data_IF_343181617393
#
_entry.id   IF_343181617393
#
_cell.length_a   1.000
_cell.length_b   1.000
_cell.length_c   1.000
_cell.angle_alpha   90.00
_cell.angle_beta   90.00
_cell.angle_gamma   90.00
#
_symmetry.space_group_name_H-M   'P 1'
#
loop_
_entity.id
_entity.type
_entity.pdbx_description
1 polymer ?
#
# COMPACT_ATOMS: atom_id res chain seq x y z
N UNK A 1 -47.76 -22.66 -41.16
CA UNK A 1 -48.82 -22.85 -41.23
C UNK A 1 -49.67 -22.61 -40.50
N UNK A 2 -50.68 -21.42 -40.77
CA UNK A 2 -51.67 -21.08 -41.96
C UNK A 2 -52.29 -19.61 -41.54
N UNK A 3 -51.84 -18.83 -42.16
CA UNK A 3 -53.37 -18.43 -43.14
C UNK A 3 -54.47 -18.33 -42.54
N UNK A 4 -55.17 -17.81 -41.71
CA UNK A 4 -56.70 -16.34 -42.52
C UNK A 4 -57.36 -16.88 -41.51
N UNK A 5 -58.64 -15.90 -41.91
CA UNK A 5 -59.11 -14.81 -42.80
C UNK A 5 -60.30 -14.67 -41.54
N UNK A 6 -60.52 -12.71 -41.85
CA UNK A 6 -61.85 -11.96 -42.17
C UNK A 6 -61.88 -10.72 -41.90
N UNK A 7 -62.19 -10.74 -42.79
CA UNK A 7 -63.11 -9.00 -43.50
C UNK A 7 -63.64 -8.15 -42.48
N UNK A 8 -63.70 -6.82 -41.90
CA UNK A 8 -64.61 -5.95 -41.61
C UNK A 8 -64.83 -4.84 -42.72
N UNK A 9 -66.53 -5.07 -43.70
CA UNK A 9 -66.88 -4.23 -44.38
C UNK A 9 -67.37 -3.01 -43.54
N UNK A 10 -67.27 -1.66 -43.79
CA UNK A 10 -67.76 -0.66 -44.19
C UNK A 10 -68.65 -0.36 -43.17
N UNK A 11 -68.69 1.34 -42.73
CA UNK A 11 -69.19 2.15 -42.47
C UNK A 11 -68.77 3.53 -42.80
N UNK A 12 -69.91 4.25 -43.92
CA UNK A 12 -69.73 5.67 -44.03
C UNK A 12 -70.44 6.77 -43.13
N UNK A 13 -69.99 8.16 -43.17
CA UNK A 13 -71.03 8.94 -42.38
C UNK A 13 -70.60 9.98 -41.82
N UNK A 14 -70.18 11.02 -41.16
CA UNK A 14 -70.56 12.31 -40.32
C UNK A 14 -68.88 13.46 -40.72
N UNK A 15 -69.35 13.89 -41.83
CA UNK A 15 -69.04 15.60 -41.77
C UNK A 15 -68.70 16.40 -40.80
N UNK A 16 -67.28 17.15 -41.67
CA UNK A 16 -66.97 18.33 -41.72
C UNK A 16 -66.97 18.71 -39.72
N UNK A 17 -65.70 18.99 -39.55
CA UNK A 17 -65.23 20.04 -39.24
C UNK A 17 -63.79 20.45 -39.59
N UNK A 18 -64.20 21.73 -40.32
CA UNK A 18 -62.74 22.44 -41.09
C UNK A 18 -62.38 23.28 -39.61
N UNK A 19 -61.23 22.65 -38.99
CA UNK A 19 -60.29 23.17 -38.26
C UNK A 19 -59.34 24.06 -38.81
N UNK A 20 -59.33 25.31 -39.53
CA UNK A 20 -58.50 26.41 -39.44
C UNK A 20 -57.25 25.41 -39.15
N UNK A 21 -56.07 26.02 -39.81
CA UNK A 21 -54.49 26.25 -39.78
C UNK A 21 -54.08 26.92 -38.74
N UNK A 22 -53.90 26.68 -37.22
CA UNK A 22 -52.76 27.78 -36.67
C UNK A 22 -51.74 26.72 -37.19
N UNK A 23 -51.31 27.10 -37.96
CA UNK A 23 -49.83 26.90 -38.08
C UNK A 23 -48.83 27.61 -37.01
N UNK A 24 -48.42 26.32 -35.64
CA UNK A 24 -47.84 27.03 -34.72
C UNK A 24 -46.44 27.02 -34.93
N UNK A 25 -45.72 27.49 -34.17
CA UNK A 25 -43.77 27.51 -35.15
C UNK A 25 -43.76 26.13 -34.43
N UNK A 26 -43.25 25.37 -35.37
CA UNK A 26 -43.01 24.16 -35.44
C UNK A 26 -41.49 23.76 -34.63
N UNK A 27 -41.41 23.16 -33.42
CA UNK A 27 -40.31 23.47 -32.65
C UNK A 27 -39.23 22.96 -33.76
N UNK A 28 -38.28 23.67 -33.94
CA UNK A 28 -36.72 23.33 -34.76
C UNK A 28 -36.31 22.40 -33.28
N UNK A 29 -36.68 21.06 -33.64
CA UNK A 29 -35.33 20.29 -33.07
C UNK A 29 -34.24 20.64 -33.29
N UNK A 30 -33.11 21.02 -32.43
CA UNK A 30 -31.93 21.74 -32.53
C UNK A 30 -31.82 20.45 -32.05
N UNK A 31 -31.25 20.12 -33.68
CA UNK A 31 -30.25 18.46 -34.00
C UNK A 31 -29.37 19.05 -33.08
N UNK A 32 -28.91 18.87 -31.87
CA UNK A 32 -27.51 18.95 -31.38
C UNK A 32 -27.09 17.98 -31.42
N UNK A 33 -26.59 17.36 -33.01
CA UNK A 33 -25.74 16.48 -33.05
C UNK A 33 -24.59 17.28 -32.23
N UNK A 34 -24.80 16.25 -31.23
CA UNK A 34 -23.31 16.26 -30.03
C UNK A 34 -22.59 15.35 -30.89
N UNK A 35 -21.74 16.24 -32.03
CA UNK A 35 -20.60 15.75 -32.47
C UNK A 35 -19.82 15.13 -31.24
N UNK A 36 -19.48 13.67 -30.81
CA UNK A 36 -18.66 13.29 -29.95
C UNK A 36 -16.69 14.05 -30.33
N UNK A 37 -16.71 15.19 -29.54
CA UNK A 37 -15.50 15.65 -29.72
C UNK A 37 -14.67 14.67 -29.76
N UNK A 38 -13.51 14.86 -30.68
CA UNK A 38 -12.46 13.51 -31.02
C UNK A 38 -12.03 13.65 -29.57
N UNK A 39 -12.31 12.92 -28.58
CA UNK A 39 -11.90 12.72 -27.39
C UNK A 39 -11.24 11.10 -26.74
N UNK A 40 -10.72 10.62 -28.11
CA UNK A 40 -10.10 9.70 -28.23
C UNK A 40 -8.55 9.89 -27.89
N UNK A 41 -8.02 11.30 -27.96
CA UNK A 41 -7.09 11.57 -27.43
C UNK A 41 -6.86 11.68 -25.66
N UNK A 42 -8.23 12.40 -25.00
CA UNK A 42 -7.97 13.21 -24.24
C UNK A 42 -8.21 11.91 -23.09
N UNK A 43 -9.51 10.57 -23.46
CA UNK A 43 -9.45 9.92 -22.69
C UNK A 43 -8.20 9.10 -22.17
N UNK A 44 -7.55 8.77 -23.26
CA UNK A 44 -5.90 7.90 -23.51
C UNK A 44 -5.01 8.42 -22.20
N UNK A 45 -4.78 10.19 -22.34
CA UNK A 45 -4.23 11.16 -21.77
C UNK A 45 -4.41 10.44 -20.31
N UNK A 46 -5.87 10.96 -19.93
CA UNK A 46 -6.20 10.50 -18.36
C UNK A 46 -5.91 9.42 -18.26
N UNK A 47 -6.48 8.24 -18.40
CA UNK A 47 -5.82 6.78 -18.58
C UNK A 47 -4.43 6.18 -17.97
N UNK A 48 -3.88 6.85 -19.09
CA UNK A 48 -2.07 6.87 -18.90
C UNK A 48 -2.00 7.43 -17.12
N UNK A 49 -2.33 8.52 -17.04
CA UNK A 49 -1.84 9.48 -16.10
C UNK A 49 -2.52 9.11 -14.37
N UNK A 50 -3.59 8.29 -15.24
CA UNK A 50 -3.92 7.49 -13.65
C UNK A 50 -3.21 6.55 -13.52
N UNK A 51 -2.95 5.44 -14.50
CA UNK A 51 -2.04 4.09 -14.67
C UNK A 51 -0.67 4.89 -14.03
N UNK A 52 0.34 5.85 -14.53
CA UNK A 52 1.47 6.33 -13.61
C UNK A 52 1.35 6.84 -12.28
N UNK A 53 -0.06 7.70 -12.26
CA UNK A 53 -0.27 7.84 -10.66
C UNK A 53 -0.36 6.94 -9.71
N UNK A 54 -0.75 5.40 -9.70
CA UNK A 54 -1.14 4.41 -9.26
C UNK A 54 0.45 3.70 -9.52
N UNK A 55 1.23 3.59 -10.48
CA UNK A 55 2.13 3.05 -10.36
C UNK A 55 2.98 3.76 -9.42
N UNK A 56 3.21 5.19 -9.61
CA UNK A 56 4.08 5.89 -8.58
C UNK A 56 3.33 5.67 -7.15
N UNK A 57 2.12 5.69 -6.51
CA UNK A 57 2.40 5.84 -5.67
C UNK A 57 2.47 4.05 -4.76
N UNK A 58 2.43 3.29 -5.77
CA UNK A 58 2.21 1.81 -5.45
C UNK A 58 3.96 1.39 -4.94
N UNK A 59 4.69 1.84 -5.91
CA UNK A 59 6.30 1.54 -6.09
C UNK A 59 6.84 2.57 -5.06
N UNK A 60 6.12 3.70 -4.73
CA UNK A 60 6.52 4.80 -3.40
C UNK A 60 6.58 3.86 -2.33
N UNK A 61 5.61 3.54 -2.34
CA UNK A 61 4.64 2.80 -0.93
C UNK A 61 5.84 1.61 -0.31
N UNK A 62 6.03 0.52 -2.06
CA UNK A 62 6.88 -0.73 -2.20
C UNK A 62 8.26 -0.57 -1.17
N UNK A 63 9.08 0.67 -2.02
CA UNK A 63 9.80 1.26 -1.27
C UNK A 63 10.20 1.43 0.22
N UNK A 64 9.18 2.53 0.80
CA UNK A 64 9.29 2.78 2.23
C UNK A 64 9.05 1.21 2.68
N UNK A 65 7.78 0.73 2.45
CA UNK A 65 7.85 -0.94 3.17
C UNK A 65 8.94 -1.20 3.43
N UNK A 66 9.98 -1.65 2.10
CA UNK A 66 11.39 -2.02 2.21
C UNK A 66 11.99 -1.69 3.49
N UNK A 67 12.26 -0.51 3.41
CA UNK A 67 12.93 0.36 4.60
C UNK A 67 12.80 0.20 6.00
N UNK A 68 10.92 0.19 6.01
CA UNK A 68 10.00 0.02 7.37
C UNK A 68 10.99 -1.78 7.82
N UNK A 69 10.76 -2.88 6.83
CA UNK A 69 11.01 -4.06 7.31
C UNK A 69 12.28 -4.39 7.49
N UNK A 70 12.87 -3.46 6.45
CA UNK A 70 14.74 -4.12 7.66
C UNK A 70 14.87 -3.04 8.62
N UNK A 71 14.54 -2.12 9.08
CA UNK A 71 14.43 -0.99 10.40
C UNK A 71 13.85 -2.20 11.18
N UNK A 72 12.66 -2.75 11.40
CA UNK A 72 12.15 -3.58 11.86
C UNK A 72 12.70 -5.01 12.83
N UNK A 73 13.20 -5.55 11.24
CA UNK A 73 14.07 -6.91 11.32
C UNK A 73 15.51 -6.38 12.24
N UNK A 74 16.06 -5.36 12.23
CA UNK A 74 17.46 -5.18 13.07
C UNK A 74 16.84 -4.91 14.54
N UNK A 75 15.72 -4.20 14.75
CA UNK A 75 15.47 -4.08 15.56
C UNK A 75 15.08 -5.47 16.56
N UNK A 76 14.09 -5.98 16.00
CA UNK A 76 13.61 -7.28 16.70
C UNK A 76 15.14 -8.17 16.95
N UNK A 77 15.71 -8.20 15.91
CA UNK A 77 17.26 -9.30 16.10
C UNK A 77 17.92 -8.60 17.36
N UNK A 78 18.44 -7.05 17.34
CA UNK A 78 18.70 -6.69 18.98
C UNK A 78 17.91 -6.97 19.59
N UNK A 79 16.96 -7.01 20.24
CA UNK A 79 15.87 -6.90 20.93
C UNK A 79 16.31 -8.72 21.64
N UNK A 80 16.17 -9.48 21.11
CA UNK A 80 16.30 -10.56 21.00
C UNK A 80 17.75 -11.24 21.48
N UNK A 81 19.06 -10.78 20.81
CA UNK A 81 20.42 -10.63 21.20
C UNK A 81 20.72 -10.26 22.54
N UNK A 82 20.16 -8.77 22.87
CA UNK A 82 20.43 -8.44 23.75
C UNK A 82 19.64 -9.07 25.00
N UNK A 83 18.63 -9.69 25.11
CA UNK A 83 17.84 -10.50 26.56
C UNK A 83 18.71 -11.71 26.47
N UNK A 84 19.54 -12.29 25.59
CA UNK A 84 20.01 -13.32 25.30
C UNK A 84 21.51 -13.36 26.17
N UNK A 85 21.83 -12.46 26.14
CA UNK A 85 23.28 -11.68 26.47
C UNK A 85 22.38 -11.65 28.00
N UNK A 86 21.73 -10.87 28.13
CA UNK A 86 21.49 -10.64 29.53
C UNK A 86 21.17 -11.43 30.64
N UNK A 87 20.32 -12.41 29.97
CA UNK A 87 20.45 -13.49 31.05
C UNK A 87 21.35 -14.62 31.13
N UNK A 88 22.47 -14.46 30.19
CA UNK A 88 24.15 -15.56 30.22
C UNK A 88 24.67 -14.31 31.05
N UNK A 89 24.87 -13.23 31.61
CA UNK A 89 25.26 -12.05 32.37
C UNK A 89 24.63 -12.45 34.01
N UNK A 90 23.23 -12.88 33.80
CA UNK A 90 22.56 -12.65 34.77
C UNK A 90 22.92 -13.96 35.37
N UNK A 91 23.10 -15.19 34.75
CA UNK A 91 23.98 -16.64 35.54
C UNK A 91 25.42 -16.61 35.79
N UNK A 92 25.50 -15.34 36.31
CA UNK A 92 27.04 -15.04 36.66
C UNK A 92 27.92 -15.60 35.91
N UNK A 93 28.04 -15.73 34.45
CA UNK A 93 28.41 -15.36 33.27
C UNK A 93 29.80 -14.36 33.05
N UNK A 94 31.14 -14.49 32.11
CA UNK A 94 31.52 -13.05 32.32
C UNK A 94 30.91 -12.60 30.84
N UNK A 95 31.51 -11.20 30.70
CA UNK A 95 31.03 -10.03 29.91
C UNK A 95 31.42 -10.83 28.35
N UNK A 96 32.79 -11.77 28.39
CA UNK A 96 32.77 -12.58 26.68
C UNK A 96 31.32 -13.33 26.58
N UNK A 97 31.02 -14.30 27.26
CA UNK A 97 30.54 -15.59 27.48
C UNK A 97 29.14 -14.82 27.46
N UNK A 98 28.24 -13.48 27.83
CA UNK A 98 27.37 -12.69 27.59
C UNK A 98 27.63 -12.14 25.95
N UNK A 99 28.07 -11.67 25.62
CA UNK A 99 28.46 -11.02 24.31
C UNK A 99 28.63 -12.30 23.31
N UNK A 100 29.10 -13.64 23.54
CA UNK A 100 28.68 -15.02 22.74
C UNK A 100 27.42 -15.19 22.46
N UNK A 101 26.60 -15.26 23.61
CA UNK A 101 25.15 -15.70 23.75
C UNK A 101 24.48 -14.54 22.80
N UNK A 102 24.81 -13.78 22.99
CA UNK A 102 24.10 -12.15 21.65
C UNK A 102 24.59 -12.38 20.72
N UNK A 103 25.95 -12.67 20.09
CA UNK A 103 26.42 -12.85 19.04
C UNK A 103 25.37 -14.16 17.93
N UNK A 104 25.49 -15.36 19.03
CA UNK A 104 25.02 -16.63 18.88
C UNK A 104 23.32 -16.08 18.10
N UNK A 105 22.60 -15.17 18.83
CA UNK A 105 20.88 -14.86 18.87
C UNK A 105 21.33 -13.93 17.55
N UNK A 106 21.83 -13.39 17.56
CA UNK A 106 22.15 -12.12 16.69
C UNK A 106 22.07 -12.79 15.00
N UNK A 107 23.22 -13.48 14.90
CA UNK A 107 23.73 -14.42 13.78
C UNK A 107 22.27 -15.37 13.43
N UNK A 108 21.83 -15.96 13.82
CA UNK A 108 20.19 -16.91 13.60
C UNK A 108 19.02 -16.13 13.48
N UNK A 109 19.42 -14.64 13.73
CA UNK A 109 18.23 -13.61 13.49
C UNK A 109 18.75 -13.13 12.37
N UNK A 110 20.03 -13.10 11.39
CA UNK A 110 20.15 -12.54 10.29
C UNK A 110 20.93 -11.19 10.25
N UNK A 111 21.53 -11.40 11.52
CA UNK A 111 22.18 -10.18 11.93
C UNK A 111 23.45 -10.26 12.58
N UNK A 112 24.65 -9.35 12.06
CA UNK A 112 25.79 -9.24 12.55
C UNK A 112 25.96 -8.28 13.80
N UNK A 113 26.82 -9.15 15.00
CA UNK A 113 27.16 -7.98 15.74
C UNK A 113 28.44 -7.10 15.61
N UNK A 114 27.91 -5.69 15.58
CA UNK A 114 28.94 -5.12 15.75
C UNK A 114 29.77 -4.74 17.07
N UNK A 115 28.73 -4.05 18.01
CA UNK A 115 29.47 -3.84 19.23
C UNK A 115 28.66 -4.22 20.57
N UNK A 116 29.41 -4.59 21.40
CA UNK A 116 28.87 -5.48 22.85
C UNK A 116 29.98 -5.22 24.11
N UNK A 117 28.70 -4.47 25.16
CA UNK A 117 29.10 -3.64 26.18
C UNK A 117 28.42 -4.21 27.30
N UNK A 118 29.05 -4.41 28.66
CA UNK A 118 28.38 -4.48 29.67
C UNK A 118 29.01 -4.06 30.83
N UNK A 119 27.79 -3.14 31.83
CA UNK A 119 28.23 -2.00 32.49
C UNK A 119 27.58 -2.50 33.66
N UNK A 120 28.40 -3.44 34.46
CA UNK A 120 27.66 -4.14 35.54
C UNK A 120 26.68 -5.17 35.47
N UNK A 121 25.46 -4.82 35.66
CA UNK A 121 24.22 -5.80 35.25
C UNK A 121 23.44 -5.59 33.61
N UNK A 122 24.05 -3.97 33.39
CA UNK A 122 23.70 -3.75 32.07
C UNK A 122 24.08 -4.28 30.77
N UNK A 123 23.69 -4.84 29.46
CA UNK A 123 24.16 -5.36 28.56
C UNK A 123 23.77 -4.13 27.35
N UNK A 124 24.57 -3.45 26.67
CA UNK A 124 24.32 -2.81 25.34
C UNK A 124 25.02 -3.44 24.19
N UNK A 125 24.30 -3.70 23.11
CA UNK A 125 24.67 -3.61 21.57
C UNK A 125 23.95 -3.10 20.53
N UNK A 126 24.71 -3.13 19.37
CA UNK A 126 24.39 -2.55 18.04
C UNK A 126 24.49 -4.13 17.40
N UNK A 127 23.68 -4.31 16.81
CA UNK A 127 23.14 -5.33 15.19
C UNK A 127 23.24 -4.42 13.85
N UNK A 128 23.59 -5.03 13.25
CA UNK A 128 23.74 -4.78 11.57
C UNK A 128 23.12 -5.75 11.01
N UNK A 129 22.12 -5.31 10.17
CA UNK A 129 21.52 -6.33 9.34
C UNK A 129 21.41 -6.13 7.56
N UNK A 130 22.14 -6.83 6.91
CA UNK A 130 22.71 -7.01 5.62
C UNK A 130 21.55 -6.56 4.80
N UNK A 131 21.09 -5.25 4.07
CA UNK A 131 20.08 -5.07 3.54
C UNK A 131 20.91 -5.05 1.74
N UNK A 132 20.06 -4.69 0.93
CA UNK A 132 20.35 -5.21 -0.51
C UNK A 132 21.02 -4.11 -0.80
N UNK A 133 22.44 -4.23 -2.04
CA UNK A 133 23.81 -3.65 -2.02
C UNK A 133 23.11 -1.96 -2.61
N UNK A 134 21.88 -1.69 -2.92
CA UNK A 134 21.14 -0.36 -3.47
C UNK A 134 20.71 0.24 -2.43
N UNK A 135 20.37 -0.07 -0.79
CA UNK A 135 20.22 -0.04 0.28
C UNK A 135 21.24 0.00 1.74
N UNK A 136 21.17 1.42 2.28
CA UNK A 136 22.65 1.46 3.50
C UNK A 136 21.57 0.18 4.64
N UNK A 137 22.98 -0.62 5.33
CA UNK A 137 22.73 -1.67 5.84
C UNK A 137 21.89 -1.09 7.33
N UNK A 138 20.57 -1.67 7.66
CA UNK A 138 19.90 -1.32 8.46
C UNK A 138 20.83 -1.58 10.21
N UNK A 139 21.01 -0.63 10.92
CA UNK A 139 21.70 -1.06 12.40
C UNK A 139 20.43 -0.37 13.39
N UNK A 140 20.49 -1.36 14.38
CA UNK A 140 19.39 -1.36 15.45
C UNK A 140 20.97 -1.33 16.58
N UNK A 141 20.62 -0.52 18.07
CA UNK A 141 21.15 -0.54 19.09
C UNK A 141 19.90 -0.88 20.32
N UNK A 142 20.48 -1.85 21.12
CA UNK A 142 19.11 -2.62 21.94
C UNK A 142 20.02 -2.22 23.42
N UNK A 143 19.18 -2.08 24.39
CA UNK A 143 19.84 -2.21 26.04
C UNK A 143 19.05 -3.14 26.76
N UNK A 144 19.67 -3.64 27.76
CA UNK A 144 18.75 -4.59 28.71
C UNK A 144 19.78 -4.60 30.15
N UNK A 145 19.10 -3.88 31.37
CA UNK A 145 19.44 -3.88 32.40
C UNK A 145 18.50 -4.13 33.72
N UNK A 146 18.34 -4.13 34.70
CA UNK A 146 17.38 -3.47 35.46
C UNK A 146 16.98 -1.74 35.37
N UNK A 147 16.11 -1.44 35.16
CA UNK A 147 15.35 -0.25 35.73
C UNK A 147 15.66 0.06 36.77
N UNK A 148 17.44 0.92 36.69
CA UNK A 148 17.76 1.78 37.28
C UNK A 148 16.88 2.99 36.97
N UNK A 149 16.28 2.90 37.83
CA UNK A 149 15.44 4.74 37.87
C UNK A 149 16.65 5.54 36.66
N UNK A 150 15.88 6.32 35.87
CA UNK A 150 15.37 7.34 36.09
C UNK A 150 15.69 8.33 36.88
N UNK A 151 17.01 8.16 37.88
CA UNK A 151 17.48 8.56 39.05
C UNK A 151 17.90 9.79 38.78
N UNK A 152 17.02 10.71 38.01
CA UNK A 152 17.10 12.42 38.56
C UNK A 152 16.69 13.40 36.96
#
# INVERSE_FOLDING_TARGET
>A
MTQGPCRCRGRRGGSGFRRSAAEGPRPRVLNLSRQPATERGAATVLVIGVLVALLVVTTGGLLIASAVVASHRARLAADLAVLAGATALRDASTVERACAAARRVATLNGAELGACQARGTELELTVTVAAPPWSEPARARSRAGPATEALR
#
